data_IF_297818847354
#
_entry.id   IF_297818847354
#
_cell.length_a   1.000
_cell.length_b   1.000
_cell.length_c   1.000
_cell.angle_alpha   90.00
_cell.angle_beta   90.00
_cell.angle_gamma   90.00
#
_symmetry.space_group_name_H-M   'P 1'
#
loop_
_entity.id
_entity.type
_entity.pdbx_description
1 polymer ?
#
# COMPACT_ATOMS: atom_id res chain seq x y z
N UNK A 1 19.66 1.48 -3.06
CA UNK A 1 18.91 0.32 -3.83
C UNK A 1 19.07 0.86 -5.24
N UNK A 2 19.31 -0.02 -6.52
CA UNK A 2 19.49 0.02 -7.69
C UNK A 2 18.46 1.42 -8.66
N UNK A 3 18.50 2.26 -8.18
CA UNK A 3 17.44 3.23 -8.47
C UNK A 3 16.88 2.91 -9.86
N UNK A 4 17.64 2.93 -11.15
CA UNK A 4 17.04 2.07 -12.88
C UNK A 4 16.24 1.36 -12.35
N UNK A 5 16.25 -0.27 -11.86
CA UNK A 5 15.79 -0.93 -11.64
C UNK A 5 14.17 -1.08 -11.21
N UNK A 6 14.42 -0.24 -9.79
CA UNK A 6 12.72 0.43 -8.96
C UNK A 6 12.29 0.91 -9.88
N UNK A 7 12.85 2.33 -10.81
CA UNK A 7 11.41 2.79 -11.37
C UNK A 7 11.32 2.12 -12.56
N UNK A 8 12.07 1.06 -13.24
CA UNK A 8 11.67 -0.26 -14.51
C UNK A 8 10.22 -0.82 -13.52
N UNK A 9 10.44 -1.65 -12.35
CA UNK A 9 9.54 -2.15 -11.31
C UNK A 9 8.55 -1.57 -11.74
N UNK A 10 8.16 0.03 -11.72
CA UNK A 10 7.19 0.68 -11.32
C UNK A 10 6.92 1.69 -12.40
N UNK A 11 7.60 1.32 -14.04
CA UNK A 11 7.22 1.80 -14.92
C UNK A 11 7.57 3.60 -15.21
N UNK A 12 8.37 3.40 -14.51
CA UNK A 12 8.97 5.40 -14.57
C UNK A 12 10.31 5.43 -15.49
N UNK A 13 9.73 6.25 -16.34
CA UNK A 13 10.76 6.24 -17.40
C UNK A 13 11.46 8.12 -17.06
N UNK A 14 10.79 8.72 -16.48
CA UNK A 14 11.42 10.25 -16.04
C UNK A 14 12.83 10.31 -15.26
N UNK A 15 13.43 11.07 -15.42
CA UNK A 15 14.31 11.38 -14.30
C UNK A 15 14.33 12.23 -13.48
N UNK A 16 14.47 11.63 -11.72
CA UNK A 16 13.90 11.97 -10.88
C UNK A 16 14.26 13.51 -10.56
N UNK A 17 12.67 13.95 -9.92
CA UNK A 17 12.84 15.24 -9.77
C UNK A 17 12.27 15.41 -8.11
N UNK A 18 12.87 16.25 -7.39
CA UNK A 18 11.73 16.59 -5.97
C UNK A 18 10.72 17.72 -6.58
N UNK A 19 9.64 17.09 -6.58
CA UNK A 19 8.56 17.86 -6.93
C UNK A 19 7.29 17.22 -6.19
N UNK A 20 6.13 18.01 -6.20
CA UNK A 20 4.84 17.11 -5.94
C UNK A 20 4.36 16.41 -6.91
N UNK A 21 4.51 16.71 -7.92
CA UNK A 21 4.08 16.04 -9.58
C UNK A 21 4.75 14.68 -10.01
N UNK A 22 5.95 14.94 -9.59
CA UNK A 22 6.55 13.51 -9.32
C UNK A 22 6.64 12.94 -8.43
N UNK A 23 6.09 12.79 -7.26
CA UNK A 23 6.12 12.03 -5.86
C UNK A 23 4.31 11.23 -6.15
N UNK A 24 3.35 12.39 -6.75
CA UNK A 24 2.16 11.93 -7.47
C UNK A 24 2.18 10.72 -8.71
N UNK A 25 2.91 11.19 -9.36
CA UNK A 25 3.42 10.23 -10.43
C UNK A 25 3.84 9.07 -9.52
N UNK A 26 4.88 8.95 -9.13
CA UNK A 26 5.67 7.73 -8.03
C UNK A 26 4.63 7.15 -6.99
N UNK A 27 3.74 7.87 -6.42
CA UNK A 27 3.13 6.91 -5.63
C UNK A 27 1.65 6.52 -6.57
N UNK A 28 1.28 6.87 -7.54
CA UNK A 28 0.59 6.28 -8.43
C UNK A 28 1.03 5.03 -9.01
N UNK A 29 2.31 5.01 -9.96
CA UNK A 29 2.68 4.09 -10.29
C UNK A 29 3.07 3.03 -9.36
N UNK A 30 3.67 3.08 -8.13
CA UNK A 30 4.05 2.08 -7.19
C UNK A 30 2.86 1.69 -6.88
N UNK A 31 1.07 2.08 -6.84
CA UNK A 31 0.20 1.73 -5.38
C UNK A 31 -0.91 0.38 -7.09
N UNK A 32 -0.27 1.16 -8.77
CA UNK A 32 -0.82 0.10 -9.64
C UNK A 32 -0.02 -0.92 -10.31
N UNK A 33 1.27 -0.75 -9.87
CA UNK A 33 2.27 -2.22 -10.41
C UNK A 33 2.38 -2.92 -9.43
N UNK A 34 2.56 -2.83 -8.08
CA UNK A 34 3.13 -3.66 -7.01
C UNK A 34 1.99 -3.79 -6.66
N UNK A 35 1.43 -5.05 -6.07
CA UNK A 35 0.60 -5.43 -5.50
C UNK A 35 0.76 -5.81 -3.82
N UNK A 36 -0.60 -5.55 -2.89
CA UNK A 36 0.01 -6.16 -1.30
C UNK A 36 -0.59 -7.22 -1.76
N UNK A 37 0.30 -8.35 -0.92
CA UNK A 37 0.06 -9.70 -0.86
C UNK A 37 0.84 -10.38 0.48
N UNK A 38 0.24 -11.86 1.18
CA UNK A 38 0.79 -12.13 1.79
C UNK A 38 1.23 -13.38 2.06
N UNK A 39 1.93 -13.41 0.60
CA UNK A 39 2.32 -15.29 0.02
C UNK A 39 3.54 -15.69 1.01
N UNK A 40 4.41 -15.02 1.39
CA UNK A 40 5.41 -15.79 2.08
C UNK A 40 5.50 -16.08 3.56
N UNK A 41 3.80 -15.20 4.16
CA UNK A 41 3.51 -15.52 5.41
C UNK A 41 2.79 -17.03 5.20
N UNK A 42 1.90 -17.28 4.24
CA UNK A 42 1.19 -18.41 3.87
C UNK A 42 2.10 -19.51 3.51
N UNK A 43 3.24 -19.27 2.95
CA UNK A 43 4.26 -20.71 2.71
C UNK A 43 5.45 -20.42 3.43
N UNK A 44 5.38 -19.79 5.38
CA UNK A 44 6.25 -19.86 6.12
C UNK A 44 7.50 -19.38 5.74
N UNK A 45 7.53 -18.07 5.22
CA UNK A 45 8.75 -17.67 4.57
C UNK A 45 8.92 -16.51 5.45
N UNK A 46 9.92 -16.14 6.21
CA UNK A 46 9.92 -15.02 7.15
C UNK A 46 9.52 -14.05 6.63
N UNK A 47 9.05 -12.45 6.80
CA UNK A 47 9.01 -11.13 6.59
C UNK A 47 10.76 -10.86 7.16
N UNK A 48 10.97 -10.37 5.86
CA UNK A 48 11.77 -9.22 5.75
C UNK A 48 12.08 -8.09 6.28
N UNK A 49 12.57 -7.26 7.37
CA UNK A 49 12.87 -6.33 7.40
C UNK A 49 13.73 -5.54 7.11
N UNK A 50 14.94 -5.85 6.32
CA UNK A 50 15.90 -5.67 5.57
C UNK A 50 15.75 -5.34 4.12
N UNK A 51 16.31 -3.91 4.20
CA UNK A 51 16.22 -3.20 3.03
C UNK A 51 16.43 -4.06 1.17
N UNK A 52 17.69 -4.89 1.57
CA UNK A 52 18.65 -5.55 0.32
C UNK A 52 17.30 -6.62 0.30
N UNK A 53 16.63 -7.40 0.99
CA UNK A 53 15.98 -8.56 0.96
C UNK A 53 14.42 -7.90 0.25
N UNK A 54 14.19 -6.85 1.00
CA UNK A 54 12.81 -6.29 0.48
C UNK A 54 12.89 -5.92 -0.87
N UNK A 55 14.19 -5.10 -1.12
CA UNK A 55 14.47 -4.73 -2.78
C UNK A 55 14.64 -6.19 -3.49
N UNK A 56 14.81 -7.06 -3.20
CA UNK A 56 15.51 -8.45 -4.09
C UNK A 56 14.17 -9.19 -4.27
N UNK A 57 13.11 -9.15 -3.06
CA UNK A 57 11.89 -9.40 -3.30
C UNK A 57 10.52 -8.79 -4.18
N UNK A 58 10.59 -7.73 -4.17
CA UNK A 58 10.13 -6.55 -4.61
C UNK A 58 10.24 -5.90 -5.92
N UNK A 59 11.33 -5.82 -6.19
CA UNK A 59 12.10 -5.21 -7.45
C UNK A 59 12.48 -6.52 -8.35
N UNK A 60 13.61 -7.50 -7.97
CA UNK A 60 13.79 -8.41 -8.82
C UNK A 60 13.18 -9.76 -8.95
N UNK A 61 12.71 -10.38 -8.26
CA UNK A 61 11.54 -11.38 -8.02
C UNK A 61 10.01 -10.65 -8.62
N UNK A 62 9.88 -9.51 -8.93
CA UNK A 62 8.95 -8.65 -9.11
C UNK A 62 7.24 -9.25 -8.45
N UNK A 63 7.11 -9.34 -6.96
CA UNK A 63 7.12 -9.57 -5.81
C UNK A 63 6.01 -8.19 -5.58
N UNK A 64 5.05 -8.47 -4.58
CA UNK A 64 4.54 -7.47 -3.60
C UNK A 64 5.36 -8.46 -2.22
N UNK A 65 4.64 -7.21 -1.27
CA UNK A 65 4.63 -7.49 0.01
C UNK A 65 3.39 -6.58 1.07
N UNK A 66 3.68 -6.82 2.32
CA UNK A 66 2.65 -6.35 3.25
C UNK A 66 3.10 -4.82 3.46
N UNK A 67 2.33 -4.01 4.32
CA UNK A 67 2.46 -2.86 4.25
C UNK A 67 4.14 -2.07 4.97
N UNK A 68 4.65 -2.62 5.50
CA UNK A 68 6.29 -2.73 6.16
C UNK A 68 7.36 -2.79 4.67
N UNK A 69 6.90 -3.65 4.10
CA UNK A 69 7.91 -4.03 3.25
C UNK A 69 7.36 -3.20 1.88
N UNK A 70 6.74 -2.30 1.81
CA UNK A 70 6.00 -1.72 0.44
C UNK A 70 6.45 -0.35 0.80
N UNK A 71 6.12 0.24 1.80
CA UNK A 71 6.32 1.78 2.08
C UNK A 71 8.02 1.66 2.73
N UNK A 72 8.25 0.82 3.42
CA UNK A 72 9.92 0.77 3.91
C UNK A 72 10.43 0.83 2.73
N UNK A 73 10.51 0.22 1.24
CA UNK A 73 11.05 -0.02 0.12
C UNK A 73 11.00 1.52 -0.05
N UNK A 74 9.41 1.74 -0.69
CA UNK A 74 9.47 3.04 -1.33
C UNK A 74 10.22 4.23 0.06
N UNK A 75 9.68 4.47 0.94
CA UNK A 75 10.57 5.00 1.71
C UNK A 75 12.44 5.23 1.59
N UNK A 76 12.66 4.14 1.53
CA UNK A 76 13.72 4.13 0.73
C UNK A 76 14.53 4.54 -0.28
N UNK A 77 13.48 4.27 -1.41
CA UNK A 77 13.63 5.33 -2.79
C UNK A 77 13.39 6.35 -2.53
N UNK A 78 12.95 6.68 -2.16
CA UNK A 78 12.57 8.23 -2.00
C UNK A 78 13.74 9.25 -1.02
N UNK A 79 14.04 8.45 -0.29
CA UNK A 79 15.36 9.49 0.43
C UNK A 79 16.60 9.64 -0.36
N UNK A 80 16.50 8.12 -0.94
CA UNK A 80 17.40 8.20 -1.94
C UNK A 80 17.53 9.03 -3.38
N UNK A 81 16.80 9.59 -3.85
CA UNK A 81 16.33 10.95 -4.96
C UNK A 81 16.31 11.92 -4.08
N UNK A 82 16.48 12.12 -2.99
CA UNK A 82 16.75 13.61 -2.22
C UNK A 82 15.30 14.34 -1.97
N UNK A 83 14.12 13.25 -1.81
CA UNK A 83 12.91 13.58 -0.93
C UNK A 83 12.77 14.04 0.78
N UNK A 84 12.93 14.49 1.70
CA UNK A 84 12.62 14.96 2.98
C UNK A 84 11.17 13.75 3.12
N UNK A 85 11.55 12.44 3.81
CA UNK A 85 10.86 11.41 4.38
C UNK A 85 11.04 10.26 5.21
N UNK A 86 9.99 10.09 6.10
CA UNK A 86 10.19 8.86 6.70
C UNK A 86 9.04 8.03 7.30
N UNK A 87 9.56 6.92 7.76
CA UNK A 87 8.27 6.06 8.10
C UNK A 87 7.73 7.06 9.39
N UNK A 88 6.36 6.57 9.36
CA UNK A 88 5.34 6.87 10.54
C UNK A 88 4.86 5.27 10.51
N UNK A 89 4.45 5.09 12.26
CA UNK A 89 3.33 4.39 12.12
C UNK A 89 1.86 4.61 12.56
N UNK A 90 0.88 3.57 11.97
CA UNK A 90 -0.76 4.05 11.92
C UNK A 90 -1.17 3.05 12.76
N UNK A 91 -2.33 3.08 13.29
CA UNK A 91 -3.40 2.14 14.28
C UNK A 91 -5.00 1.85 12.97
N UNK A 92 -4.77 0.90 12.68
CA UNK A 92 -6.01 0.33 11.81
C UNK A 92 -7.15 0.35 12.10
N UNK A 93 -8.61 1.46 11.90
CA UNK A 93 -9.29 1.45 12.16
C UNK A 93 -10.56 0.05 11.29
N UNK A 94 -11.24 -0.81 12.53
CA UNK A 94 -11.88 -2.01 11.98
C UNK A 94 -13.26 -1.86 11.72
N UNK A 95 -13.57 -0.64 12.16
CA UNK A 95 -15.34 -0.15 11.61
C UNK A 95 -16.20 0.27 12.88
N UNK A 96 -15.80 -0.33 14.42
CA UNK A 96 -16.04 -0.48 15.55
C UNK A 96 -15.17 0.06 16.59
N UNK A 97 -13.68 -0.15 16.18
CA UNK A 97 -12.48 -0.35 17.23
C UNK A 97 -11.52 0.30 16.66
N UNK A 98 -10.68 0.90 16.91
CA UNK A 98 -8.39 0.64 16.90
C UNK A 98 -8.34 -0.72 16.81
N UNK A 99 -7.90 -1.35 15.98
CA UNK A 99 -6.67 -2.43 16.36
C UNK A 99 -5.52 -2.48 17.00
N UNK A 100 -5.01 -3.31 16.74
CA UNK A 100 -3.37 -3.42 17.06
C UNK A 100 -2.95 -1.60 17.35
N UNK A 101 -2.08 -1.19 18.32
CA UNK A 101 -1.12 -0.15 17.96
C UNK A 101 -0.11 -0.09 16.67
N UNK A 102 0.08 0.67 16.09
CA UNK A 102 1.31 1.36 15.00
C UNK A 102 1.70 -0.21 14.71
N UNK A 103 0.91 -0.88 14.18
CA UNK A 103 1.02 -1.93 13.26
C UNK A 103 0.64 -1.73 11.91
N UNK A 104 0.35 -0.47 11.54
CA UNK A 104 0.60 0.02 10.15
C UNK A 104 1.75 0.67 9.44
N UNK A 105 2.67 0.52 8.61
CA UNK A 105 3.38 0.77 8.23
C UNK A 105 2.88 2.65 7.36
N UNK A 106 3.16 3.64 7.28
CA UNK A 106 3.02 4.70 6.31
C UNK A 106 4.14 5.81 5.99
N UNK A 107 3.88 6.33 5.43
CA UNK A 107 5.24 7.45 4.60
C UNK A 107 4.42 9.35 4.95
N UNK A 108 5.20 9.56 5.55
CA UNK A 108 5.50 11.19 5.91
C UNK A 108 6.45 12.01 4.70
N UNK A 109 5.82 12.68 3.67
CA UNK A 109 7.24 13.34 2.99
C UNK A 109 6.48 15.23 3.30
N UNK A 110 7.94 16.05 3.35
CA UNK A 110 8.43 17.39 3.14
C UNK A 110 8.38 18.27 2.25
N UNK A 111 7.79 18.86 1.50
CA UNK A 111 8.19 19.34 0.49
C UNK A 111 7.42 21.22 0.43
N UNK A 112 8.53 22.07 0.45
CA UNK A 112 8.33 23.26 0.50
C UNK A 112 7.65 23.79 1.96
N UNK A 113 7.67 22.75 3.57
CA UNK A 113 6.80 23.44 4.54
C UNK A 113 5.94 22.28 4.47
N UNK A 114 5.18 22.07 3.56
CA UNK A 114 3.73 21.04 3.59
C UNK A 114 4.15 20.02 3.78
N UNK A 115 3.25 19.09 4.68
CA UNK A 115 3.44 17.57 4.67
C UNK A 115 2.24 17.10 4.15
N UNK A 116 2.64 15.76 3.47
CA UNK A 116 1.87 14.89 2.70
C UNK A 116 1.86 13.49 3.38
N UNK A 117 0.80 12.94 3.26
CA UNK A 117 1.34 11.63 4.04
C UNK A 117 1.09 10.83 2.33
N UNK A 118 1.93 9.55 2.62
CA UNK A 118 2.11 8.77 1.66
C UNK A 118 1.82 7.15 2.20
N UNK A 119 1.30 6.63 0.97
CA UNK A 119 0.76 4.86 1.64
C UNK A 119 0.44 4.15 0.66
N UNK A 120 1.68 3.61 -0.16
CA UNK A 120 1.56 2.63 -0.62
C UNK A 120 1.45 1.02 -0.62
N UNK A 121 1.01 1.15 0.75
CA UNK A 121 0.84 -0.27 1.64
C UNK A 121 0.09 -0.83 2.33
N UNK A 122 -1.33 0.18 2.47
CA UNK A 122 -2.46 -0.08 2.64
C UNK A 122 -3.68 -0.63 2.05
N UNK A 123 -2.92 -1.45 0.79
CA UNK A 123 -3.71 -2.75 -0.02
C UNK A 123 -4.63 -1.71 -0.80
N UNK A 124 -5.75 -2.15 -1.32
CA UNK A 124 -6.81 -1.91 -2.07
C UNK A 124 -7.67 -0.09 -1.58
N UNK A 125 -6.79 0.08 -0.93
CA UNK A 125 -7.56 1.24 -0.10
C UNK A 125 -5.93 2.34 -0.03
N UNK A 126 -4.95 1.94 -0.77
CA UNK A 126 -3.73 3.18 -0.48
C UNK A 126 -4.44 4.21 -1.83
N UNK A 127 -3.96 5.44 -1.30
CA UNK A 127 -4.11 6.43 -2.29
C UNK A 127 -3.43 6.52 -3.46
N UNK A 128 -4.23 6.90 -4.29
CA UNK A 128 -3.34 7.13 -5.24
C UNK A 128 -2.44 8.05 -5.69
N UNK A 129 -2.35 9.50 -4.72
CA UNK A 129 -1.82 10.56 -4.87
C UNK A 129 -1.85 10.70 -3.40
N UNK A 130 -0.74 11.54 -3.11
CA UNK A 130 -0.09 12.41 -2.05
C UNK A 130 -1.21 12.93 -1.55
N UNK A 131 -1.64 12.67 -0.01
CA UNK A 131 -3.00 12.82 1.17
C UNK A 131 -1.77 14.56 1.44
N UNK A 132 -2.36 15.87 1.92
CA UNK A 132 -1.75 16.65 2.65
C UNK A 132 -2.42 16.62 3.94
N UNK A 133 -1.73 16.86 4.62
CA UNK A 133 -2.49 17.22 6.20
C UNK A 133 -2.68 18.25 6.67
N UNK A 134 -3.35 18.94 5.74
CA UNK A 134 -4.42 20.31 5.31
C UNK A 134 -5.69 20.40 5.99
N UNK A 135 -6.18 18.67 5.70
CA UNK A 135 -7.79 18.72 5.64
C UNK A 135 -8.30 18.49 4.48
N UNK A 136 -7.68 18.97 3.17
CA UNK A 136 -7.97 18.92 1.66
C UNK A 136 -8.53 17.78 1.38
N UNK A 137 -9.44 17.60 0.64
CA UNK A 137 -10.07 16.55 -0.18
C UNK A 137 -9.36 16.01 -1.64
N UNK A 138 -8.87 15.36 -1.43
CA UNK A 138 -8.43 14.73 -2.58
C UNK A 138 -9.09 13.52 -3.52
N UNK A 139 -9.29 13.91 -5.02
CA UNK A 139 -10.16 13.19 -5.42
C UNK A 139 -9.29 11.97 -5.76
N UNK A 140 -10.05 10.87 -6.04
CA UNK A 140 -9.99 9.69 -6.51
C UNK A 140 -11.02 8.55 -7.53
N UNK A 141 -10.69 7.96 -8.52
CA UNK A 141 -11.48 7.24 -9.06
C UNK A 141 -12.63 6.65 -8.56
N UNK A 142 -12.82 5.99 -7.56
CA UNK A 142 -13.43 5.43 -6.37
C UNK A 142 -13.79 6.11 -4.80
N UNK A 143 -13.74 7.71 -4.67
CA UNK A 143 -14.06 8.28 -3.62
C UNK A 143 -13.06 9.28 -3.40
N UNK A 144 -13.44 10.22 -2.29
CA UNK A 144 -11.91 11.09 -2.09
C UNK A 144 -11.31 10.83 -0.88
N UNK A 145 -10.40 11.13 -1.10
CA UNK A 145 -9.55 11.18 0.61
C UNK A 145 -9.21 12.25 0.88
N UNK A 146 -9.36 12.09 2.56
CA UNK A 146 -8.33 13.41 3.36
C UNK A 146 -7.53 13.19 4.39
N UNK A 147 -6.62 13.70 5.40
CA UNK A 147 -6.16 13.40 6.58
C UNK A 147 -6.60 14.73 7.33
N UNK A 148 -7.12 14.60 7.96
CA UNK A 148 -7.74 15.07 9.30
C UNK A 148 -7.33 15.17 10.57
N UNK A 149 -7.24 16.31 11.92
CA UNK A 149 -7.06 15.89 13.02
C UNK A 149 -7.52 14.85 13.74
N UNK A 150 -6.98 14.12 14.37
CA UNK A 150 -7.59 13.27 15.51
C UNK A 150 -7.43 13.85 16.90
N UNK A 151 -8.80 14.65 17.30
CA UNK A 151 -8.51 15.78 18.39
C UNK A 151 -8.39 14.84 19.60
N UNK A 152 -8.89 13.26 19.98
CA UNK A 152 -8.71 12.16 20.83
C UNK A 152 -7.61 12.03 21.76
N UNK A 153 -6.49 11.92 20.40
CA UNK A 153 -4.80 12.08 20.71
C UNK A 153 -4.12 12.57 20.05
N UNK A 154 -3.19 13.50 21.03
CA UNK A 154 -2.22 14.21 20.45
C UNK A 154 -1.01 14.13 19.26
N UNK A 155 -1.09 15.06 18.72
CA UNK A 155 -0.11 15.14 17.38
C UNK A 155 -0.80 14.15 16.60
N UNK A 156 -2.07 13.76 16.51
CA UNK A 156 -2.70 12.53 15.92
C UNK A 156 -3.22 13.33 15.00
N UNK A 157 -3.72 12.17 13.51
CA UNK A 157 -4.61 12.41 12.68
C UNK A 157 -5.16 11.67 12.42
N UNK A 158 -6.12 11.14 11.40
CA UNK A 158 -7.01 9.77 10.52
C UNK A 158 -6.82 10.37 9.18
N UNK A 159 -6.64 9.48 8.44
CA UNK A 159 -6.77 9.16 7.03
C UNK A 159 -8.19 8.57 6.94
N UNK A 160 -9.12 9.23 5.88
CA UNK A 160 -10.43 8.63 5.91
C UNK A 160 -10.81 8.89 4.15
N UNK A 161 -11.43 7.97 4.21
CA UNK A 161 -11.78 7.73 2.56
C UNK A 161 -13.38 7.79 2.78
N UNK A 162 -13.88 8.93 1.85
CA UNK A 162 -15.44 9.12 1.12
C UNK A 162 -15.82 7.97 0.13
N UNK A 163 -16.75 7.16 0.66
CA UNK A 163 -17.25 5.94 -0.35
C UNK A 163 -18.86 6.11 -0.52
N UNK A 164 -19.17 6.49 -1.83
CA UNK A 164 -20.57 7.19 -1.70
C UNK A 164 -20.84 8.66 -1.01
N UNK A 165 -21.63 8.36 0.18
CA UNK A 165 -22.05 9.41 0.81
C UNK A 165 -21.32 9.51 2.29
N UNK A 166 -20.48 8.81 2.95
CA UNK A 166 -19.83 8.51 4.00
C UNK A 166 -18.42 8.69 3.90
N UNK A 167 -17.94 9.31 5.00
CA UNK A 167 -16.44 8.94 5.34
C UNK A 167 -16.22 7.91 6.20
N UNK A 168 -15.61 7.06 6.11
CA UNK A 168 -14.99 5.78 6.59
C UNK A 168 -13.53 6.50 6.96
N UNK A 169 -13.22 5.74 8.18
CA UNK A 169 -11.87 5.95 9.24
C UNK A 169 -10.99 4.67 8.40
N UNK A 170 -9.85 5.06 8.00
CA UNK A 170 -8.68 3.60 7.42
C UNK A 170 -8.28 3.71 8.43
N UNK A 171 -6.85 4.30 9.38
CA UNK A 171 -6.18 4.66 10.06
C UNK A 171 -5.99 5.80 11.08
N UNK A 172 -5.52 6.00 12.30
CA UNK A 172 -4.92 7.26 12.89
C UNK A 172 -3.44 6.74 12.88
N UNK A 173 -2.55 7.76 13.48
CA UNK A 173 -0.94 7.75 12.77
C UNK A 173 -0.58 9.09 13.63
N UNK A 174 0.42 9.88 13.98
CA UNK A 174 1.02 10.46 14.79
C UNK A 174 2.75 10.87 13.86
N UNK A 175 3.10 11.89 13.86
CA UNK A 175 4.26 12.53 13.00
C UNK A 175 5.47 11.66 13.46
N UNK A 176 5.44 11.09 14.66
CA UNK A 176 6.78 10.70 15.13
C UNK A 176 7.58 10.20 13.84
N UNK A 177 9.01 9.97 13.74
CA UNK A 177 10.10 9.37 12.78
C UNK A 177 10.24 8.09 13.44
N UNK A 178 9.87 6.59 12.51
CA UNK A 178 10.05 5.81 12.59
C UNK A 178 11.20 5.01 11.83
N UNK A 179 11.68 4.20 11.89
CA UNK A 179 12.61 2.99 11.58
C UNK A 179 12.21 1.92 11.28
N UNK A 180 12.29 1.07 10.08
CA UNK A 180 11.76 -0.02 9.65
C UNK A 180 11.34 -1.23 10.37
N UNK A 181 12.51 -0.97 11.77
CA UNK A 181 13.09 -2.34 12.47
C UNK A 181 12.44 -1.94 13.72
N UNK A 182 11.40 -0.79 13.41
CA UNK A 182 10.40 -0.20 14.71
C UNK A 182 9.08 -1.39 14.29
N UNK A 183 9.31 -1.77 12.90
CA UNK A 183 7.90 -2.67 12.57
C UNK A 183 8.04 -4.35 13.14
N UNK A 184 9.35 -4.84 13.83
CA UNK A 184 9.47 -6.06 13.97
C UNK A 184 7.97 -7.14 15.45
N UNK A 185 7.25 -6.03 15.82
CA UNK A 185 6.49 -6.61 16.16
C UNK A 185 5.00 -6.88 15.68
N UNK A 186 4.95 -5.69 14.40
CA UNK A 186 3.66 -5.80 13.49
C UNK A 186 3.81 -6.72 12.93
N UNK A 187 5.40 -7.01 11.95
CA UNK A 187 5.36 -8.89 11.28
C UNK A 187 5.07 -9.56 12.53
N UNK A 188 5.71 -9.50 13.43
CA UNK A 188 5.55 -10.95 14.33
C UNK A 188 3.80 -10.89 14.63
N UNK A 189 3.24 -10.26 14.51
CA UNK A 189 1.72 -10.63 14.90
C UNK A 189 1.09 -10.87 13.36
N UNK A 190 1.87 -9.75 12.27
CA UNK A 190 1.17 -10.59 10.72
C UNK A 190 1.45 -12.27 10.91
N UNK A 191 2.41 -12.93 10.82
CA UNK A 191 3.05 -13.85 10.77
C UNK A 191 2.53 -14.89 11.92
N UNK A 192 2.47 -14.28 13.15
CA UNK A 192 2.47 -15.40 14.28
C UNK A 192 0.84 -15.81 15.02
N UNK A 193 0.75 -14.76 15.17
CA UNK A 193 -0.79 -14.51 15.88
C UNK A 193 -1.83 -15.39 15.56
N UNK A 194 -2.64 -15.69 16.16
CA UNK A 194 -3.43 -16.63 16.18
C UNK A 194 -4.50 -16.03 15.62
N UNK A 195 -4.83 -14.40 15.76
CA UNK A 195 -5.92 -13.33 15.33
C UNK A 195 -5.71 -12.78 14.27
N UNK A 196 -4.46 -13.40 13.58
CA UNK A 196 -4.15 -12.61 12.05
C UNK A 196 -4.57 -13.16 10.87
N UNK A 197 -5.41 -11.84 10.38
CA UNK A 197 -6.00 -12.79 8.82
C UNK A 197 -5.01 -13.14 8.03
N UNK A 198 -3.77 -12.53 8.13
CA UNK A 198 -2.35 -12.65 7.16
C UNK A 198 -2.11 -14.17 7.13
N UNK A 199 -1.80 -15.21 7.88
CA UNK A 199 -1.78 -16.31 8.45
C UNK A 199 -2.76 -17.33 8.10
N UNK A 200 -3.88 -17.29 7.33
CA UNK A 200 -5.36 -18.05 7.41
C UNK A 200 -5.66 -18.23 6.17
N UNK A 201 -4.82 -17.25 5.15
CA UNK A 201 -5.84 -17.34 3.44
C UNK A 201 -5.07 -16.41 2.63
N UNK A 202 -5.43 -16.43 1.39
CA UNK A 202 -5.15 -15.44 0.81
C UNK A 202 -5.61 -14.00 1.06
N UNK A 203 -4.89 -12.85 0.93
CA UNK A 203 -5.27 -12.20 1.44
C UNK A 203 -3.87 -10.78 0.40
N UNK A 204 -4.45 -10.90 -1.03
CA UNK A 204 -3.80 -10.18 -2.21
C UNK A 204 -4.99 -8.89 -2.48
N UNK A 205 -3.75 -7.81 -2.62
CA UNK A 205 -4.77 -6.34 -3.03
C UNK A 205 -3.79 -5.99 -4.10
N UNK A 206 -4.67 -5.35 -5.28
CA UNK A 206 -3.78 -4.49 -5.84
C UNK A 206 -5.24 -3.15 -6.23
N UNK A 207 -4.98 -1.81 -6.89
CA UNK A 207 -4.79 -0.28 -6.74
C UNK A 207 -4.60 -0.82 -8.52
N UNK A 208 -5.94 -0.20 -9.02
CA UNK A 208 -6.00 -0.35 -10.76
C UNK A 208 -6.02 1.17 -11.23
N UNK A 209 -6.45 1.26 -12.54
CA UNK A 209 -6.25 2.72 -12.76
C UNK A 209 -7.71 3.02 -12.78
N UNK A 210 -8.59 1.89 -12.77
CA UNK A 210 -10.48 2.04 -12.79
C UNK A 210 -11.04 1.66 -11.34
N UNK A 211 -9.76 1.27 -10.99
CA UNK A 211 -10.58 1.08 -9.11
C UNK A 211 -9.79 0.38 -8.46
N UNK A 212 -10.05 -1.10 -7.92
CA UNK A 212 -9.32 -1.78 -7.34
C UNK A 212 -9.93 -3.23 -7.03
N UNK A 213 -8.65 -4.27 -7.21
CA UNK A 213 -9.55 -5.57 -6.92
C UNK A 213 -8.52 -6.41 -5.34
N UNK A 214 -9.59 -6.89 -5.03
CA UNK A 214 -9.26 -7.77 -3.57
C UNK A 214 -9.59 -9.05 -3.54
N UNK A 215 -8.59 -10.14 -3.29
CA UNK A 215 -8.71 -11.33 -2.71
C UNK A 215 -8.77 -11.60 -1.78
N UNK A 216 -9.87 -12.31 -0.78
CA UNK A 216 -9.63 -12.39 0.75
C UNK A 216 -10.22 -14.28 0.47
N UNK A 217 -9.04 -15.03 1.53
CA UNK A 217 -9.37 -16.76 0.65
C UNK A 217 -9.65 -16.47 -0.84
N UNK A 218 -10.91 -17.45 -0.67
CA UNK A 218 -11.29 -17.90 -2.17
C UNK A 218 -12.22 -16.98 -2.73
N UNK A 219 -12.42 -15.44 -2.30
CA UNK A 219 -13.60 -14.43 -2.76
C UNK A 219 -12.70 -13.05 -3.43
N UNK A 220 -12.65 -13.14 -4.98
CA UNK A 220 -12.29 -12.27 -5.62
C UNK A 220 -13.68 -11.11 -5.67
N UNK A 221 -12.56 -9.90 -5.02
CA UNK A 221 -13.95 -8.39 -5.13
C UNK A 221 -13.36 -7.27 -5.98
N UNK A 222 -14.08 -7.34 -7.21
CA UNK A 222 -13.35 -6.23 -7.99
C UNK A 222 -14.61 -4.87 -7.90
N UNK A 223 -13.52 -3.84 -7.54
CA UNK A 223 -14.56 -2.52 -7.58
C UNK A 223 -14.04 -1.58 -8.65
N UNK A 224 -14.74 -1.08 -9.65
CA UNK A 224 -14.67 0.40 -10.77
C UNK A 224 -15.74 0.95 -10.65
N UNK A 225 -15.13 2.31 -10.54
CA UNK A 225 -15.79 3.62 -10.04
C UNK A 225 -16.58 3.06 -9.00
N UNK A 226 -17.86 3.10 -9.40
CA UNK A 226 -18.86 2.69 -7.64
C UNK A 226 -19.55 1.50 -7.87
N UNK A 227 -18.99 1.10 -8.91
CA UNK A 227 -19.64 -0.40 -9.16
C UNK A 227 -18.76 -1.54 -8.26
N UNK A 228 -19.37 -2.64 -7.81
CA UNK A 228 -18.59 -3.79 -6.76
C UNK A 228 -19.21 -4.77 -7.54
N UNK A 229 -18.45 -6.07 -8.21
CA UNK A 229 -19.05 -7.30 -8.36
C UNK A 229 -17.84 -8.19 -6.72
N UNK A 230 -18.42 -9.21 -6.75
CA UNK A 230 -17.75 -10.13 -6.08
C UNK A 230 -18.04 -11.66 -6.27
N UNK A 231 -17.18 -12.63 -6.92
CA UNK A 231 -16.92 -13.63 -7.16
C UNK A 231 -16.45 -14.84 -6.16
N UNK A 232 -17.03 -15.75 -6.01
CA UNK A 232 -16.46 -16.99 -5.45
C UNK A 232 -15.29 -17.58 -6.20
N UNK A 233 -14.24 -18.01 -6.07
CA UNK A 233 -13.08 -18.37 -6.64
C UNK A 233 -13.52 -20.08 -6.49
N UNK A 234 -13.19 -20.92 -7.47
CA UNK A 234 -13.24 -22.39 -7.11
C UNK A 234 -11.75 -22.67 -7.06
N UNK A 235 -10.96 -23.81 -5.92
CA UNK A 235 -9.96 -24.10 -5.43
C UNK A 235 -8.74 -24.53 -7.40
N UNK A 236 -9.17 -25.00 -8.12
CA UNK A 236 -8.77 -25.08 -9.24
C UNK A 236 -8.28 -23.75 -9.98
N UNK A 237 -8.99 -22.57 -9.81
CA UNK A 237 -9.08 -21.24 -10.44
C UNK A 237 -7.92 -20.55 -9.66
N UNK A 238 -7.49 -20.75 -8.66
CA UNK A 238 -6.93 -19.88 -7.25
C UNK A 238 -5.69 -19.20 -7.73
N UNK A 239 -4.88 -19.68 -7.87
CA UNK A 239 -3.40 -19.78 -8.05
C UNK A 239 -3.31 -19.26 -9.96
N UNK A 240 -4.16 -19.17 -10.67
CA UNK A 240 -4.61 -18.35 -11.82
C UNK A 240 -4.95 -17.36 -11.91
N UNK A 241 -6.09 -17.17 -10.48
CA UNK A 241 -6.42 -15.18 -10.18
C UNK A 241 -4.91 -15.32 -8.82
N UNK A 242 -4.54 -15.54 -8.52
CA UNK A 242 -3.05 -15.01 -7.77
C UNK A 242 -2.61 -14.18 -8.68
N UNK A 243 -2.37 -14.89 -10.17
CA UNK A 243 -1.14 -14.88 -10.72
C UNK A 243 -1.57 -13.27 -11.17
N UNK A 244 -2.38 -13.31 -11.52
CA UNK A 244 -3.65 -12.13 -12.10
C UNK A 244 -2.90 -10.78 -11.59
N UNK A 245 -2.24 -10.79 -10.06
CA UNK A 245 -2.28 -9.36 -9.40
C UNK A 245 -0.79 -9.59 -9.59
N UNK A 246 0.68 -10.20 -10.04
CA UNK A 246 1.57 -9.69 -10.47
C UNK A 246 1.61 -9.31 -11.91
N UNK A 247 0.65 -9.76 -12.87
CA UNK A 247 1.20 -10.04 -14.27
C UNK A 247 0.20 -8.36 -14.46
N UNK A 248 0.78 -7.71 -15.69
CA UNK A 248 0.55 -6.47 -16.13
C UNK A 248 -0.62 -6.34 -17.00
N UNK A 249 -1.88 -6.11 -16.75
CA UNK A 249 -3.01 -6.05 -17.75
C UNK A 249 -2.36 -5.56 -19.15
N UNK A 250 -1.43 -4.42 -19.82
CA UNK A 250 -0.89 -3.89 -20.48
C UNK A 250 -0.25 -5.46 -21.52
N UNK A 251 0.18 -5.94 -20.80
CA UNK A 251 0.61 -7.52 -21.72
C UNK A 251 -0.41 -8.48 -22.30
N UNK A 252 -1.89 -8.08 -22.60
CA UNK A 252 -2.81 -8.65 -22.69
C UNK A 252 -1.79 -9.15 -24.29
N UNK A 253 -1.92 -10.83 -24.55
CA UNK A 253 -1.32 -11.38 -25.16
C UNK A 253 -1.98 -11.19 -26.99
N UNK A 254 -1.19 -10.39 -27.70
CA UNK A 254 -1.33 -10.03 -29.04
C UNK A 254 -0.05 -11.01 -29.66
N UNK A 255 -0.11 -12.29 -29.17
CA UNK A 255 0.86 -12.82 -30.13
C UNK A 255 -0.14 -14.62 -30.19
N UNK A 256 -1.08 -14.37 -30.67
CA UNK A 256 -1.75 -15.52 -31.11
C UNK A 256 -1.47 -15.42 -32.87
N UNK A 257 -0.94 -16.18 -33.59
CA UNK A 257 -0.06 -16.38 -35.19
C UNK A 257 0.33 -15.73 -35.47
#
# INVERSE_FOLDING_TARGET
MNITSYLERIQVSKTPQVSQSYLEMLQYQQVTRVPFENLDVLRNIPLSLDDTNIYEKIVIRKRGGLCYELNGLFNSFLKQIGFDTHLIAGTIYRGDQWGESDTHAAILVTIHDERYLIDVGFGGNSPRKPIPLTGQQISDVDGFYRVRACPEVEDSFVLEKKERSKWLMLYRFNTKKWSLDNFTFACDQAQYSPQSPFNKGYFLMKVLESGRKTLFDHSLTLVEGFNKTKENITPNRIDQVVQQFFDDPSEDTNQSR
#
